data_IF_903452656415
#
_entry.id   IF_903452656415
#
_cell.length_a   1.000
_cell.length_b   1.000
_cell.length_c   1.000
_cell.angle_alpha   90.00
_cell.angle_beta   90.00
_cell.angle_gamma   90.00
#
_symmetry.space_group_name_H-M   'P 1'
#
loop_
_entity.id
_entity.type
_entity.pdbx_description
1 polymer ?
#
# COMPACT_ATOMS: atom_id res chain seq x y z
N UNK A 1 18.16 39.54 29.92
CA UNK A 1 17.72 38.85 30.92
C UNK A 1 17.28 37.51 30.84
N UNK A 2 17.55 36.57 30.68
CA UNK A 2 17.52 34.83 30.33
C UNK A 2 16.23 34.42 31.22
N UNK A 3 15.36 34.38 30.55
CA UNK A 3 14.20 33.85 31.15
C UNK A 3 14.43 31.95 31.02
N UNK A 4 14.21 31.21 31.85
CA UNK A 4 14.52 29.82 32.14
C UNK A 4 13.06 29.38 31.04
N UNK A 5 12.88 28.62 29.71
CA UNK A 5 12.43 28.64 29.44
C UNK A 5 12.13 26.28 29.79
N UNK A 6 11.14 26.22 30.66
CA UNK A 6 10.42 24.98 31.13
C UNK A 6 10.18 24.24 30.25
N UNK A 7 10.69 22.95 30.04
CA UNK A 7 10.30 21.77 29.09
C UNK A 7 8.81 22.10 28.44
N UNK A 8 7.46 22.58 29.47
CA UNK A 8 5.90 22.54 29.03
C UNK A 8 6.00 23.48 28.45
N UNK A 9 6.73 24.96 28.26
CA UNK A 9 6.24 25.56 26.91
C UNK A 9 7.19 24.79 25.70
N UNK A 10 8.02 24.03 25.66
CA UNK A 10 8.35 23.73 24.20
C UNK A 10 7.49 22.70 23.63
N UNK A 11 6.74 21.89 24.49
CA UNK A 11 5.38 20.84 24.09
C UNK A 11 4.36 21.96 23.59
N UNK A 12 4.18 22.73 24.47
CA UNK A 12 2.83 24.19 23.55
C UNK A 12 3.05 24.47 22.43
N UNK A 13 4.67 25.18 21.69
CA UNK A 13 5.05 25.91 20.66
C UNK A 13 5.09 24.67 19.62
N UNK A 14 5.38 23.38 20.16
CA UNK A 14 5.27 22.24 19.34
C UNK A 14 3.73 22.20 18.86
N UNK A 15 2.65 21.83 19.59
CA UNK A 15 1.25 21.80 19.44
C UNK A 15 0.82 23.00 18.46
N UNK A 16 1.30 23.63 18.59
CA UNK A 16 0.76 25.35 17.87
C UNK A 16 1.39 25.16 16.66
N UNK A 17 2.34 24.92 16.22
CA UNK A 17 3.61 24.92 15.39
C UNK A 17 2.87 23.09 14.41
N UNK A 18 2.50 22.47 14.85
CA UNK A 18 1.80 20.97 14.39
C UNK A 18 0.27 21.28 13.74
N UNK A 19 -0.35 22.48 14.80
CA UNK A 19 -1.64 22.99 14.23
C UNK A 19 -1.84 23.93 13.34
N UNK A 20 -1.08 24.65 12.75
CA UNK A 20 -0.71 25.50 12.10
C UNK A 20 -0.69 24.79 10.81
N UNK A 21 0.35 23.92 10.84
CA UNK A 21 1.38 22.87 9.31
C UNK A 21 -0.28 22.46 8.81
N UNK A 22 -0.89 22.04 10.14
CA UNK A 22 -2.04 20.66 9.59
C UNK A 22 -3.33 21.84 8.66
N UNK A 23 -3.24 23.01 9.06
CA UNK A 23 -4.10 24.04 8.72
C UNK A 23 -3.65 24.56 7.15
N UNK A 24 -2.44 24.72 7.33
CA UNK A 24 -1.54 25.03 5.84
C UNK A 24 -2.11 23.99 4.85
N UNK A 25 -1.95 22.46 5.47
CA UNK A 25 -2.27 21.07 4.24
C UNK A 25 -3.74 21.44 3.95
N UNK A 26 -4.27 21.82 4.95
CA UNK A 26 -5.75 21.94 4.18
C UNK A 26 -6.11 23.08 3.52
N UNK A 27 -5.24 23.61 3.36
CA UNK A 27 -5.88 25.48 2.47
C UNK A 27 -5.35 24.51 1.47
N UNK A 28 -4.01 24.15 0.62
CA UNK A 28 -3.57 23.58 -0.22
C UNK A 28 -4.04 22.86 -0.77
N UNK A 29 -4.40 21.66 0.18
CA UNK A 29 -5.80 20.90 -0.89
C UNK A 29 -6.63 20.96 -1.10
N UNK A 30 -7.84 22.43 -0.43
CA UNK A 30 -8.61 22.47 -1.42
C UNK A 30 -8.55 23.92 -2.25
N UNK A 31 -6.97 23.96 -2.60
CA UNK A 31 -6.52 24.91 -3.94
C UNK A 31 -6.54 23.54 -5.07
N UNK A 32 -5.55 22.85 -4.89
CA UNK A 32 -5.50 21.68 -5.47
C UNK A 32 -6.77 20.92 -6.18
N UNK A 33 -7.67 20.71 -5.83
CA UNK A 33 -8.61 20.28 -5.90
C UNK A 33 -9.51 21.14 -6.69
N UNK A 34 -9.65 22.52 -6.64
CA UNK A 34 -9.90 23.30 -7.83
C UNK A 34 -9.90 23.47 -8.70
N UNK A 35 -8.16 23.57 -9.03
CA UNK A 35 -7.53 23.53 -10.47
C UNK A 35 -7.57 22.20 -10.67
N UNK A 36 -7.59 20.76 -10.54
CA UNK A 36 -7.44 19.56 -11.18
C UNK A 36 -8.67 19.33 -12.01
N UNK A 37 -10.18 19.74 -11.06
CA UNK A 37 -11.51 19.55 -11.85
C UNK A 37 -11.85 20.43 -13.05
N UNK A 38 -10.42 21.28 -13.61
CA UNK A 38 -11.01 21.84 -14.19
C UNK A 38 -10.41 21.05 -15.79
N UNK A 39 -9.12 20.69 -15.70
CA UNK A 39 -8.43 20.22 -16.68
C UNK A 39 -9.21 18.24 -17.38
N UNK A 40 -9.30 18.17 -16.02
CA UNK A 40 -10.27 16.70 -16.10
C UNK A 40 -11.21 17.07 -16.81
N UNK A 41 -12.01 17.70 -16.98
CA UNK A 41 -13.49 17.90 -17.98
C UNK A 41 -13.17 18.46 -19.06
N UNK A 42 -12.08 19.34 -20.08
CA UNK A 42 -11.73 19.31 -21.20
C UNK A 42 -11.14 18.24 -21.86
N UNK A 43 -10.33 17.54 -21.14
CA UNK A 43 -9.66 15.94 -21.94
C UNK A 43 -10.81 15.28 -22.11
N UNK A 44 -11.89 14.98 -21.15
CA UNK A 44 -13.11 14.01 -21.62
C UNK A 44 -13.92 14.30 -22.58
N UNK A 45 -13.95 15.67 -23.25
CA UNK A 45 -14.94 16.14 -24.21
C UNK A 45 -13.99 15.79 -25.83
N UNK A 46 -12.86 16.18 -25.88
CA UNK A 46 -12.10 14.99 -27.14
C UNK A 46 -12.25 13.79 -27.48
N UNK A 47 -12.00 12.93 -25.77
CA UNK A 47 -11.54 11.75 -26.15
C UNK A 47 -13.31 11.06 -26.71
N UNK A 48 -14.18 11.55 -26.03
CA UNK A 48 -15.31 11.00 -26.00
C UNK A 48 -15.87 10.90 -27.88
N UNK A 49 -15.37 11.82 -28.24
CA UNK A 49 -15.99 12.01 -29.86
C UNK A 49 -15.57 11.04 -30.66
N UNK A 50 -14.29 10.92 -30.10
CA UNK A 50 -14.01 9.64 -31.69
C UNK A 50 -13.87 8.08 -31.16
N UNK A 51 -14.29 7.81 -29.92
CA UNK A 51 -14.79 7.24 -29.35
C UNK A 51 -15.95 6.43 -29.55
N UNK A 52 -16.64 7.01 -29.72
CA UNK A 52 -18.16 7.33 -29.96
C UNK A 52 -18.54 6.85 -31.47
N UNK A 53 -17.82 7.10 -32.14
CA UNK A 53 -18.06 6.54 -33.80
C UNK A 53 -18.42 5.46 -34.04
N UNK A 54 -16.79 3.96 -33.53
CA UNK A 54 -16.32 3.39 -33.67
C UNK A 54 -16.97 2.08 -33.82
N UNK A 55 -17.83 1.88 -32.45
CA UNK A 55 -18.69 1.03 -31.31
C UNK A 55 -19.98 1.07 -32.07
N UNK A 56 -20.92 1.87 -32.83
CA UNK A 56 -22.33 1.80 -33.34
C UNK A 56 -22.20 0.74 -34.65
N UNK A 57 -21.31 0.21 -34.61
CA UNK A 57 -21.36 -1.06 -36.28
C UNK A 57 -21.64 -2.04 -35.70
N UNK A 58 -21.06 -2.58 -34.33
CA UNK A 58 -20.99 -3.68 -33.98
C UNK A 58 -22.07 -3.95 -33.06
N UNK A 59 -23.20 -3.74 -33.49
CA UNK A 59 -24.73 -4.46 -32.95
C UNK A 59 -25.28 -6.05 -33.69
N UNK A 60 -24.64 -6.83 -32.74
CA UNK A 60 -24.70 -8.20 -33.19
C UNK A 60 -24.94 -9.31 -31.58
N UNK A 61 -25.63 -8.69 -30.74
CA UNK A 61 -25.94 -9.62 -29.84
C UNK A 61 -24.76 -10.00 -28.88
N UNK A 62 -24.56 -9.16 -27.30
CA UNK A 62 -24.44 -9.98 -26.43
C UNK A 62 -24.84 -9.71 -25.30
N UNK A 63 -25.58 -10.81 -24.39
CA UNK A 63 -26.28 -10.49 -23.17
C UNK A 63 -25.72 -8.91 -22.09
N UNK A 64 -26.35 -8.53 -21.43
CA UNK A 64 -26.05 -8.15 -19.66
C UNK A 64 -25.20 -8.92 -18.76
N UNK A 65 -23.89 -8.71 -19.08
CA UNK A 65 -23.20 -9.85 -18.09
C UNK A 65 -22.71 -9.03 -16.29
N UNK A 66 -24.01 -9.03 -15.60
CA UNK A 66 -23.71 -8.76 -13.97
C UNK A 66 -22.38 -9.32 -13.87
N UNK A 67 -20.99 -8.40 -13.11
CA UNK A 67 -20.19 -8.74 -12.58
C UNK A 67 -20.13 -9.14 -11.34
N UNK A 68 -20.67 -10.45 -10.81
CA UNK A 68 -20.26 -11.07 -10.02
C UNK A 68 -19.27 -11.30 -10.01
N UNK A 69 -18.32 -10.79 -8.20
CA UNK A 69 -17.32 -10.57 -7.36
C UNK A 69 -16.34 -12.12 -8.03
N UNK A 70 -15.26 -11.98 -8.97
CA UNK A 70 -15.14 -13.11 -9.35
C UNK A 70 -14.08 -13.64 -7.82
N UNK A 71 -14.15 -14.57 -7.08
CA UNK A 71 -13.69 -15.04 -6.20
C UNK A 71 -12.50 -15.83 -6.88
N UNK A 72 -11.87 -14.95 -6.94
CA UNK A 72 -10.26 -15.61 -7.62
C UNK A 72 -9.83 -16.98 -6.45
N UNK A 73 -10.18 -18.07 -6.46
CA UNK A 73 -8.74 -19.02 -5.72
C UNK A 73 -7.75 -19.05 -6.24
N UNK A 74 -6.72 -18.35 -5.88
CA UNK A 74 -5.49 -18.22 -5.84
C UNK A 74 -5.20 -19.03 -4.99
N UNK A 75 -4.52 -19.75 -5.54
CA UNK A 75 -3.24 -20.77 -4.61
C UNK A 75 -2.09 -20.26 -4.52
N UNK A 76 -1.11 -19.46 -3.53
CA UNK A 76 0.07 -18.87 -3.57
C UNK A 76 0.79 -20.14 -3.35
N UNK A 77 1.95 -19.61 -4.41
CA UNK A 77 2.98 -20.67 -4.64
C UNK A 77 4.21 -20.39 -3.43
N UNK A 78 3.84 -19.61 -2.85
CA UNK A 78 4.72 -19.20 -1.93
C UNK A 78 4.27 -19.87 -0.50
N UNK A 79 5.91 -20.12 0.25
CA UNK A 79 5.61 -21.13 1.45
C UNK A 79 5.22 -19.89 2.92
N UNK A 80 4.56 -20.57 3.15
CA UNK A 80 4.02 -20.01 4.77
C UNK A 80 4.20 -20.38 6.02
N UNK A 81 5.43 -20.06 6.60
CA UNK A 81 5.84 -20.69 7.24
C UNK A 81 5.27 -19.89 9.01
N UNK A 82 4.79 -20.95 9.76
CA UNK A 82 4.14 -20.50 11.36
C UNK A 82 5.17 -20.55 12.23
N UNK A 83 5.97 -19.40 13.36
CA UNK A 83 7.29 -19.84 14.15
C UNK A 83 6.43 -20.49 15.24
N UNK A 84 5.09 -20.26 15.73
CA UNK A 84 4.52 -20.52 16.69
C UNK A 84 4.03 -22.05 16.87
N UNK A 85 4.42 -22.62 15.54
CA UNK A 85 4.53 -24.15 15.33
C UNK A 85 2.72 -24.55 15.11
N UNK A 86 1.77 -23.70 15.36
CA UNK A 86 0.19 -24.02 15.52
C UNK A 86 -0.39 -24.02 14.39
N UNK A 87 -0.44 -25.11 13.53
CA UNK A 87 -0.94 -25.49 12.51
C UNK A 87 -2.11 -24.58 11.93
N UNK A 88 -3.04 -23.91 13.47
CA UNK A 88 -4.39 -23.36 13.26
C UNK A 88 -4.07 -21.90 13.19
N UNK A 89 -3.58 -21.60 13.20
CA UNK A 89 -2.92 -19.83 12.77
C UNK A 89 -3.24 -19.55 11.51
N UNK A 90 -2.65 -20.39 10.80
CA UNK A 90 -2.30 -20.24 9.04
C UNK A 90 -4.33 -20.26 9.10
N UNK A 91 -5.20 -19.05 8.91
CA UNK A 91 -6.66 -19.07 8.58
C UNK A 91 -6.42 -18.75 6.90
N UNK A 92 -7.48 -18.84 6.84
CA UNK A 92 -7.81 -18.92 5.04
C UNK A 92 -7.57 -17.54 4.37
N UNK A 93 -8.04 -16.37 5.48
CA UNK A 93 -7.97 -15.04 5.24
C UNK A 93 -6.67 -14.60 5.05
N UNK A 94 -5.34 -15.54 5.56
CA UNK A 94 -3.69 -14.77 5.96
C UNK A 94 -3.75 -15.35 3.91
N UNK A 95 -4.12 -16.75 3.42
CA UNK A 95 -3.78 -17.51 2.35
C UNK A 95 -4.10 -16.48 1.07
N UNK A 96 -5.62 -15.64 1.67
CA UNK A 96 -5.96 -15.09 0.70
C UNK A 96 -5.30 -13.46 0.80
N UNK A 97 -4.90 -13.31 1.48
CA UNK A 97 -3.95 -11.83 1.55
C UNK A 97 -2.37 -12.01 1.08
N UNK A 98 -2.03 -13.34 1.56
CA UNK A 98 -0.11 -13.73 0.99
C UNK A 98 -0.40 -13.56 -0.34
N UNK A 99 -1.48 -14.63 -1.44
CA UNK A 99 -1.65 -14.89 -2.57
C UNK A 99 -1.98 -14.13 -3.49
N UNK A 100 -2.88 -12.78 -3.02
CA UNK A 100 -3.03 -11.28 -3.51
C UNK A 100 -2.20 -10.36 -3.49
N UNK A 101 -1.08 -10.58 -2.47
CA UNK A 101 0.33 -9.56 -2.37
C UNK A 101 1.54 -10.70 -3.52
N UNK A 102 1.49 -11.88 -3.53
CA UNK A 102 2.21 -12.47 -4.33
C UNK A 102 2.05 -12.11 -5.78
N UNK A 103 0.86 -11.94 -5.65
CA UNK A 103 0.46 -11.24 -7.41
C UNK A 103 0.64 -9.56 -7.40
N UNK A 104 0.28 -8.93 -7.00
CA UNK A 104 0.76 -7.74 -6.68
C UNK A 104 2.05 -7.48 -7.07
N UNK A 105 2.46 -7.57 -5.72
CA UNK A 105 4.22 -7.73 -6.47
C UNK A 105 4.56 -8.42 -7.16
N UNK A 106 4.51 -9.80 -8.10
CA UNK A 106 5.17 -10.28 -9.01
C UNK A 106 4.58 -9.36 -10.30
N UNK A 107 3.54 -8.47 -10.24
CA UNK A 107 2.87 -7.02 -11.50
C UNK A 107 4.06 -6.39 -11.31
N UNK A 108 4.68 -6.18 -10.11
CA UNK A 108 5.54 -4.95 -9.83
C UNK A 108 6.76 -5.42 -9.88
N UNK A 109 7.45 -7.07 -10.46
CA UNK A 109 8.46 -7.67 -10.46
C UNK A 109 9.16 -7.75 -9.28
N UNK A 110 8.56 -7.67 -8.39
CA UNK A 110 9.38 -8.21 -6.79
C UNK A 110 8.75 -9.37 -6.80
N UNK A 111 9.72 -10.86 -6.74
CA UNK A 111 9.45 -12.16 -6.35
C UNK A 111 9.70 -12.06 -4.76
N UNK A 112 8.28 -12.97 -4.35
CA UNK A 112 8.23 -13.08 -2.63
C UNK A 112 8.78 -14.29 -2.64
N UNK A 113 9.66 -14.74 -1.50
CA UNK A 113 10.50 -16.19 -1.31
C UNK A 113 9.48 -16.76 -0.21
N UNK A 114 9.09 -16.13 0.73
CA UNK A 114 8.67 -16.51 2.25
C UNK A 114 8.05 -15.36 2.86
N UNK A 115 6.89 -15.98 3.44
CA UNK A 115 6.35 -15.66 4.67
C UNK A 115 6.23 -16.14 5.48
N UNK A 116 6.50 -15.45 6.79
CA UNK A 116 6.67 -15.88 7.95
C UNK A 116 5.24 -15.32 9.09
N UNK A 117 4.84 -16.16 9.80
CA UNK A 117 3.77 -15.72 10.80
C UNK A 117 4.65 -15.74 12.41
N UNK A 118 4.99 -14.62 12.80
CA UNK A 118 5.56 -14.51 14.11
C UNK A 118 4.73 -14.96 15.42
N UNK A 119 5.78 -15.46 15.89
CA UNK A 119 4.87 -15.64 17.18
C UNK A 119 4.14 -14.66 17.81
N UNK A 120 3.40 -15.32 18.38
CA UNK A 120 2.41 -13.69 19.31
C UNK A 120 1.45 -13.41 18.28
N UNK A 121 1.64 -12.95 17.27
CA UNK A 121 1.23 -12.03 16.40
C UNK A 121 -0.09 -12.76 15.36
N UNK A 122 -1.14 -12.18 15.11
CA UNK A 122 -2.22 -13.45 14.55
C UNK A 122 -2.38 -12.45 12.94
N UNK A 123 -2.06 -10.89 12.90
CA UNK A 123 -2.35 -10.16 12.08
C UNK A 123 -1.06 -9.73 11.65
N UNK A 124 0.14 -9.90 11.54
CA UNK A 124 1.00 -9.43 11.17
C UNK A 124 2.26 -10.71 10.36
N UNK A 125 2.31 -10.13 9.35
CA UNK A 125 3.24 -11.13 8.48
C UNK A 125 4.36 -10.82 8.28
N UNK A 126 5.71 -10.84 8.05
CA UNK A 126 6.88 -11.19 7.89
C UNK A 126 7.35 -11.74 6.30
N UNK A 127 7.47 -10.39 5.44
CA UNK A 127 7.60 -10.94 4.04
C UNK A 127 8.93 -10.94 3.70
N UNK A 128 9.54 -11.63 2.84
CA UNK A 128 10.90 -12.13 2.44
C UNK A 128 10.66 -12.21 0.76
N UNK A 129 12.02 -11.37 0.61
CA UNK A 129 11.79 -11.28 -0.95
C UNK A 129 13.37 -11.43 -1.34
N UNK A 130 13.35 -12.00 -3.05
CA UNK A 130 14.19 -12.15 -3.51
C UNK A 130 15.42 -11.39 -3.59
N UNK A 131 16.75 -11.48 -3.27
CA UNK A 131 18.00 -10.90 -3.64
C UNK A 131 17.94 -10.04 -2.41
N UNK A 132 17.30 -9.58 -1.59
CA UNK A 132 17.29 -8.71 -0.14
C UNK A 132 17.58 -9.89 1.29
N UNK A 133 18.03 -9.38 1.58
CA UNK A 133 18.73 -9.76 3.66
C UNK A 133 17.47 -9.24 4.41
N UNK A 134 16.69 -8.44 4.16
CA UNK A 134 15.51 -7.71 5.04
C UNK A 134 14.38 -8.50 4.96
N UNK A 135 13.44 -8.57 5.91
CA UNK A 135 12.20 -9.19 5.46
C UNK A 135 11.21 -7.73 5.89
N UNK A 136 10.20 -7.53 5.51
CA UNK A 136 9.07 -6.35 5.47
C UNK A 136 7.40 -6.73 6.39
N UNK A 137 7.54 -6.07 7.30
CA UNK A 137 6.32 -5.93 8.40
C UNK A 137 4.86 -5.80 7.51
N UNK A 138 4.27 -6.65 7.42
CA UNK A 138 2.90 -6.32 6.99
C UNK A 138 1.54 -6.56 7.87
N UNK A 139 0.46 -6.18 7.75
CA UNK A 139 -0.60 -6.15 8.29
C UNK A 139 -1.57 -6.29 7.46
N UNK A 140 -2.32 -7.76 8.08
CA UNK A 140 -3.30 -8.67 7.07
C UNK A 140 -4.64 -8.02 6.62
N UNK A 141 -4.78 -6.77 7.65
CA UNK A 141 -6.16 -5.99 7.46
C UNK A 141 -5.89 -4.80 7.08
N UNK A 142 -5.04 -4.28 5.94
CA UNK A 142 -4.84 -3.51 5.57
C UNK A 142 -4.97 -4.33 3.58
N UNK A 143 -5.05 -3.12 2.63
CA UNK A 143 -5.03 -3.60 1.41
C UNK A 143 -3.47 -4.25 0.74
N UNK A 144 -3.58 -5.67 0.50
CA UNK A 144 -2.43 -6.24 0.00
C UNK A 144 -1.87 -5.23 -1.14
N UNK A 145 -2.71 -4.48 -1.88
CA UNK A 145 -2.19 -3.60 -3.34
C UNK A 145 -1.17 -2.83 -2.62
N UNK A 146 -1.82 -1.81 -1.46
CA UNK A 146 -0.58 -0.96 -1.37
C UNK A 146 -0.23 -1.28 -0.69
N UNK A 147 -0.11 -2.38 0.44
CA UNK A 147 1.53 -2.93 1.24
C UNK A 147 2.51 -2.97 0.02
N UNK A 148 2.31 -4.03 -1.41
CA UNK A 148 3.02 -4.29 -2.34
C UNK A 148 3.73 -2.88 -3.05
N UNK A 149 3.03 -2.20 -3.19
CA UNK A 149 3.32 -0.31 -3.51
C UNK A 149 4.04 0.06 -2.44
N UNK A 150 4.55 -0.01 -1.39
CA UNK A 150 5.25 0.54 -0.28
C UNK A 150 6.46 -0.18 -0.18
N UNK A 151 5.89 -1.45 -0.18
CA UNK A 151 7.06 -2.72 -0.42
C UNK A 151 8.41 -2.38 -1.08
N UNK A 152 7.84 -1.97 -2.90
CA UNK A 152 8.18 -1.60 -3.67
C UNK A 152 9.17 -0.25 -3.85
N UNK A 153 8.40 0.54 -3.46
CA UNK A 153 8.85 1.71 -3.25
C UNK A 153 10.12 1.95 -2.20
N UNK A 154 9.97 0.82 -1.00
CA UNK A 154 10.73 0.75 0.34
C UNK A 154 12.37 -0.01 -0.62
N UNK A 155 11.93 -0.96 -1.65
CA UNK A 155 12.82 -1.60 -1.97
C UNK A 155 13.60 -0.36 -2.50
N UNK A 156 13.20 0.04 -3.45
CA UNK A 156 13.89 1.10 -4.87
C UNK A 156 14.63 1.93 -3.73
N UNK A 157 13.96 2.86 -2.51
CA UNK A 157 15.13 3.22 -2.37
C UNK A 157 16.06 3.07 -1.26
N UNK A 158 16.02 1.23 -0.96
CA UNK A 158 17.17 1.60 0.17
C UNK A 158 18.00 0.44 -1.16
N UNK A 159 17.62 0.44 -2.36
CA UNK A 159 18.80 -0.32 -3.40
C UNK A 159 19.46 0.93 -3.70
N UNK A 160 18.72 2.81 -3.57
CA UNK A 160 19.17 3.42 -4.53
C UNK A 160 20.39 4.34 -3.41
N UNK A 161 20.10 3.75 -1.89
CA UNK A 161 20.68 4.54 -0.77
C UNK A 161 21.55 3.33 -0.60
N UNK A 162 21.93 2.38 -0.99
CA UNK A 162 22.94 0.77 -0.43
C UNK A 162 22.66 0.93 0.90
N UNK A 163 21.44 0.58 1.81
CA UNK A 163 21.15 0.55 2.70
C UNK A 163 20.44 -1.05 2.78
N UNK A 164 20.95 -1.81 3.82
CA UNK A 164 21.23 -3.12 4.62
C UNK A 164 19.88 -3.14 5.63
N UNK A 165 18.65 -2.69 5.86
CA UNK A 165 18.26 -2.78 6.91
C UNK A 165 18.10 -3.96 7.64
N UNK A 166 17.60 -4.53 8.95
CA UNK A 166 17.32 -5.88 9.26
C UNK A 166 15.64 -5.79 9.19
N UNK A 167 14.93 -4.73 9.22
CA UNK A 167 13.64 -5.03 8.74
C UNK A 167 13.17 -4.07 7.80
N UNK A 168 11.93 -3.98 7.65
CA UNK A 168 10.93 -2.59 6.81
C UNK A 168 9.60 -2.55 7.65
N UNK A 169 9.07 -1.67 8.00
CA UNK A 169 7.81 -2.08 8.30
C UNK A 169 6.95 -1.34 7.52
N UNK A 170 5.32 -1.52 7.17
CA UNK A 170 5.14 -1.13 6.10
C UNK A 170 3.75 -1.22 6.20
N UNK A 171 3.34 -1.67 7.84
CA UNK A 171 1.89 -1.53 8.59
C UNK A 171 1.06 0.02 8.41
N UNK A 172 1.41 1.08 8.37
CA UNK A 172 1.53 2.54 8.06
C UNK A 172 1.23 2.74 6.84
N UNK A 173 -0.32 3.41 6.87
CA UNK A 173 -0.61 3.67 5.28
C UNK A 173 0.58 4.89 5.00
N UNK A 174 1.06 4.81 4.04
CA UNK A 174 2.13 5.86 2.65
C UNK A 174 2.98 6.57 3.84
N UNK A 175 3.44 5.02 5.12
CA UNK A 175 4.75 5.62 5.90
C UNK A 175 5.61 3.94 5.86
N UNK A 176 6.64 4.47 5.68
CA UNK A 176 7.91 2.79 6.25
C UNK A 176 8.53 3.50 7.53
N UNK A 177 8.97 2.41 8.06
CA UNK A 177 10.04 2.55 8.75
C UNK A 177 10.80 1.10 8.92
N UNK A 178 12.14 1.87 9.38
CA UNK A 178 13.59 0.83 9.00
C UNK A 178 14.35 0.88 9.85
N UNK A 179 14.59 -0.62 10.40
CA UNK A 179 16.20 -0.57 11.21
C UNK A 179 17.32 -1.37 10.47
#
# INVERSE_FOLDING_TARGET
MRINKTIASKREEVILESTRIKEEKRRKRKKVMRFVGLSTALALGTAGLTLGAVSLINRGGAKKTEVKPTVVNLTSSVEIVDESGNKNLITDKIKQYVAVLEQDLKDLRVKMTKVVLPTDKTRQLDVYLEGRSEYYKCLIDRSPAESAEDIERMQRYLIANNLTPIYVDVRIESRAYYK
#
